data_IF_709158225666
#
_entry.id   IF_709158225666
#
_cell.length_a   1.000
_cell.length_b   1.000
_cell.length_c   1.000
_cell.angle_alpha   90.00
_cell.angle_beta   90.00
_cell.angle_gamma   90.00
#
_symmetry.space_group_name_H-M   'P 1'
#
loop_
_entity.id
_entity.type
_entity.pdbx_description
1 polymer ?
#
# COMPACT_ATOMS: atom_id res chain seq x y z
N UNK A 1 -6.54 61.96 -57.15
CA UNK A 1 -5.58 61.26 -56.70
C UNK A 1 -5.59 60.98 -55.63
N UNK A 2 -5.81 59.63 -55.35
CA UNK A 2 -6.32 59.13 -53.96
C UNK A 2 -5.40 58.52 -53.16
N UNK A 3 -4.61 58.94 -52.30
CA UNK A 3 -3.43 58.64 -51.29
C UNK A 3 -4.49 57.38 -50.31
N UNK A 4 -3.91 56.26 -50.50
CA UNK A 4 -4.01 55.15 -49.61
C UNK A 4 -2.86 55.83 -48.33
N UNK A 5 -3.43 55.23 -46.95
CA UNK A 5 -2.28 55.14 -45.95
C UNK A 5 -1.79 53.99 -45.39
N UNK A 6 -0.85 54.06 -45.40
CA UNK A 6 0.52 52.91 -44.87
C UNK A 6 0.05 52.49 -43.69
N UNK A 7 -0.22 51.33 -42.94
CA UNK A 7 -0.44 50.83 -41.95
C UNK A 7 1.08 50.31 -41.41
N UNK A 8 1.37 51.04 -40.31
CA UNK A 8 2.61 50.55 -39.57
C UNK A 8 2.44 49.51 -38.67
N UNK A 9 2.93 48.26 -38.47
CA UNK A 9 2.80 47.54 -38.14
C UNK A 9 3.42 47.58 -36.54
N UNK A 10 3.39 48.02 -35.78
CA UNK A 10 4.02 47.77 -34.49
C UNK A 10 4.60 46.57 -34.06
N UNK A 11 5.37 45.89 -33.60
CA UNK A 11 5.54 44.88 -32.95
C UNK A 11 5.88 45.01 -31.71
N UNK A 12 4.87 44.24 -30.63
CA UNK A 12 5.20 44.68 -29.15
C UNK A 12 5.74 43.52 -28.97
N UNK A 13 7.08 43.38 -28.50
CA UNK A 13 7.82 42.78 -28.18
C UNK A 13 7.33 42.75 -26.64
N UNK A 14 6.60 41.63 -25.46
CA UNK A 14 6.70 41.65 -24.77
C UNK A 14 7.62 40.63 -24.03
N UNK A 15 8.16 41.60 -23.23
CA UNK A 15 9.61 40.59 -22.45
C UNK A 15 8.55 39.41 -21.17
N UNK A 16 9.44 38.41 -21.45
CA UNK A 16 9.17 37.38 -20.84
C UNK A 16 9.71 37.58 -19.25
N UNK A 17 8.96 38.19 -18.24
CA UNK A 17 9.59 37.86 -17.00
C UNK A 17 10.17 36.53 -16.36
N UNK A 18 11.28 36.44 -16.31
CA UNK A 18 11.44 35.04 -15.85
C UNK A 18 11.16 35.45 -14.23
N UNK A 19 9.83 34.20 -13.65
CA UNK A 19 9.57 34.39 -11.94
C UNK A 19 10.80 33.49 -11.66
N UNK A 20 11.88 34.65 -10.76
CA UNK A 20 12.80 33.71 -10.32
C UNK A 20 12.53 33.32 -8.92
N UNK A 21 13.17 32.05 -9.05
CA UNK A 21 12.72 31.24 -7.82
C UNK A 21 12.78 31.70 -6.21
N UNK A 22 12.23 31.43 -4.93
CA UNK A 22 12.51 32.24 -3.99
C UNK A 22 13.97 31.50 -3.62
N UNK A 23 14.80 32.56 -3.15
CA UNK A 23 16.37 32.48 -2.63
C UNK A 23 15.62 30.96 -1.92
N UNK A 24 16.68 30.04 -1.96
CA UNK A 24 16.53 29.06 -1.00
C UNK A 24 15.97 27.99 -1.24
N UNK A 25 14.80 28.01 -2.32
CA UNK A 25 14.80 26.66 -3.36
C UNK A 25 15.39 26.09 -3.70
N UNK A 26 15.40 24.29 -3.73
CA UNK A 26 16.56 23.65 -4.44
C UNK A 26 15.91 23.65 -5.88
N UNK A 27 16.54 23.22 -6.51
CA UNK A 27 16.48 23.11 -8.07
C UNK A 27 15.82 22.03 -9.04
N UNK A 28 14.70 22.18 -9.51
CA UNK A 28 13.76 21.10 -9.90
C UNK A 28 15.06 20.19 -11.11
N UNK A 29 15.16 19.22 -10.76
CA UNK A 29 15.60 18.61 -11.68
C UNK A 29 15.12 17.57 -13.39
N UNK A 30 13.97 17.98 -12.44
CA UNK A 30 13.22 17.49 -14.08
C UNK A 30 13.22 15.78 -13.99
N UNK A 31 13.25 15.45 -13.40
CA UNK A 31 13.92 13.86 -13.01
C UNK A 31 12.29 13.03 -12.83
N UNK A 32 11.73 12.55 -13.53
CA UNK A 32 10.67 11.68 -13.14
C UNK A 32 10.45 10.42 -13.27
N UNK A 33 11.86 9.72 -12.98
CA UNK A 33 12.15 8.39 -12.98
C UNK A 33 13.55 8.00 -12.08
N UNK A 34 13.82 8.01 -10.91
CA UNK A 34 14.76 7.67 -10.54
C UNK A 34 15.49 6.06 -9.39
N UNK A 35 16.16 6.48 -8.53
CA UNK A 35 16.36 5.32 -8.01
C UNK A 35 16.65 5.26 -6.60
N UNK A 36 16.09 4.80 -5.68
CA UNK A 36 16.14 3.76 -4.34
C UNK A 36 16.95 3.25 -3.50
N UNK A 37 17.03 3.39 -2.19
CA UNK A 37 16.93 2.19 -1.65
C UNK A 37 16.09 1.85 -0.81
N UNK A 38 15.54 0.74 -0.79
CA UNK A 38 14.62 0.47 -0.05
C UNK A 38 14.61 -0.84 0.78
N UNK A 39 14.46 -1.74 2.01
CA UNK A 39 14.36 -2.94 1.97
C UNK A 39 13.71 -3.86 1.25
N UNK A 40 13.55 -5.15 0.52
CA UNK A 40 12.38 -6.10 0.13
C UNK A 40 11.23 -5.61 0.54
N UNK A 41 10.70 -6.54 0.91
CA UNK A 41 8.90 -6.59 1.57
C UNK A 41 9.39 -5.79 2.90
N UNK A 42 10.66 -6.81 3.76
CA UNK A 42 10.60 -6.51 4.71
C UNK A 42 12.01 -7.17 5.05
N UNK A 43 13.08 -7.04 6.28
CA UNK A 43 14.25 -8.18 6.21
C UNK A 43 14.01 -9.04 6.58
N UNK A 44 12.81 -9.40 7.82
CA UNK A 44 12.55 -10.47 8.28
C UNK A 44 12.34 -11.50 7.04
N UNK A 45 10.79 -11.17 6.02
CA UNK A 45 10.40 -11.58 4.92
C UNK A 45 11.70 -12.50 4.28
N UNK A 46 12.10 -11.20 4.04
CA UNK A 46 13.38 -11.57 2.94
C UNK A 46 14.67 -12.78 3.07
N UNK A 47 14.47 -12.24 4.98
CA UNK A 47 15.74 -13.22 5.20
C UNK A 47 15.61 -14.19 5.67
N UNK A 48 14.31 -14.75 6.19
CA UNK A 48 14.05 -15.83 7.18
C UNK A 48 14.78 -15.81 8.60
N UNK A 49 15.31 -14.71 8.71
CA UNK A 49 16.00 -14.24 10.38
C UNK A 49 14.74 -13.64 11.30
N UNK A 50 14.53 -14.09 11.91
CA UNK A 50 13.76 -14.10 12.88
C UNK A 50 14.04 -13.47 14.28
N UNK A 51 15.95 -13.31 14.29
CA UNK A 51 16.31 -12.89 15.20
C UNK A 51 16.57 -11.03 15.44
N UNK A 52 16.53 -10.53 14.20
CA UNK A 52 16.74 -8.75 13.94
C UNK A 52 15.90 -8.32 14.63
N UNK A 53 16.76 -7.68 15.07
CA UNK A 53 15.65 -6.53 16.27
C UNK A 53 16.30 -5.06 15.61
N UNK A 54 15.58 -4.14 15.73
CA UNK A 54 15.39 -2.46 15.39
C UNK A 54 16.74 -1.70 16.04
N UNK A 55 17.51 -2.32 17.05
CA UNK A 55 18.77 -1.88 17.65
C UNK A 55 18.75 -0.16 17.34
N UNK A 56 18.29 0.09 17.38
CA UNK A 56 17.85 2.25 17.28
C UNK A 56 18.31 2.54 15.95
N UNK A 57 17.71 2.28 14.66
CA UNK A 57 18.77 2.85 13.15
C UNK A 57 19.80 2.45 13.04
N UNK A 58 20.50 1.36 14.02
CA UNK A 58 21.50 1.00 13.57
C UNK A 58 21.88 0.63 11.92
N UNK A 59 22.55 0.89 11.41
CA UNK A 59 22.73 0.44 10.30
C UNK A 59 23.17 -1.25 9.88
N UNK A 60 23.72 -1.48 11.10
CA UNK A 60 24.01 -3.07 11.07
C UNK A 60 23.50 -3.94 11.34
N UNK A 61 22.01 -3.49 12.13
CA UNK A 61 21.30 -4.07 12.72
C UNK A 61 21.00 -5.18 11.62
N UNK A 62 20.94 -4.44 10.54
CA UNK A 62 20.04 -5.39 9.20
C UNK A 62 21.35 -5.84 7.57
N UNK A 63 21.14 -6.95 7.49
CA UNK A 63 21.88 -7.02 6.31
C UNK A 63 22.02 -6.03 4.89
N UNK A 64 22.95 -5.86 4.57
CA UNK A 64 22.92 -5.02 3.35
C UNK A 64 22.15 -5.79 2.47
N UNK A 65 22.42 -6.94 2.02
CA UNK A 65 21.76 -8.58 1.84
C UNK A 65 20.34 -8.33 1.39
N UNK A 66 19.41 -7.77 2.43
CA UNK A 66 18.21 -7.13 2.78
C UNK A 66 17.70 -5.86 1.91
N UNK A 67 18.60 -5.07 1.62
CA UNK A 67 18.38 -3.73 1.07
C UNK A 67 18.18 -4.18 -0.46
N UNK A 68 17.67 -3.43 -1.22
CA UNK A 68 17.11 -3.06 -2.81
C UNK A 68 17.13 -2.07 -3.26
N UNK A 69 18.07 -1.77 -4.56
CA UNK A 69 18.13 -0.23 -5.27
C UNK A 69 16.69 -1.14 -6.62
N UNK A 70 16.07 0.02 -6.16
CA UNK A 70 14.68 -0.36 -6.99
C UNK A 70 14.04 1.11 -7.52
N UNK A 71 13.79 1.63 -9.24
CA UNK A 71 13.50 2.20 -9.23
C UNK A 71 11.94 3.12 -8.92
N UNK A 72 12.70 4.46 -8.51
CA UNK A 72 11.68 5.43 -7.93
C UNK A 72 10.51 6.11 -9.15
N UNK A 73 9.57 5.44 -9.45
CA UNK A 73 9.09 5.71 -11.01
C UNK A 73 7.88 6.86 -10.52
N UNK A 74 6.90 7.50 -11.52
CA UNK A 74 6.76 8.60 -11.31
C UNK A 74 6.67 9.67 -10.76
N UNK A 75 7.75 10.09 -10.31
CA UNK A 75 8.45 11.27 -9.55
C UNK A 75 7.52 13.10 -10.30
N UNK A 76 7.43 13.58 -10.25
CA UNK A 76 7.36 15.29 -10.50
C UNK A 76 8.34 15.63 -10.71
N UNK A 77 9.48 15.39 -10.87
CA UNK A 77 10.76 16.26 -11.75
C UNK A 77 10.89 17.43 -10.60
N UNK A 78 10.09 17.65 -9.45
CA UNK A 78 10.51 18.34 -8.05
C UNK A 78 12.21 17.92 -7.39
N UNK A 79 12.41 16.98 -7.72
CA UNK A 79 13.63 16.34 -6.80
C UNK A 79 13.37 15.89 -5.65
N UNK A 80 12.11 16.38 -4.86
CA UNK A 80 11.29 15.82 -3.83
C UNK A 80 10.72 14.08 -4.36
N UNK A 81 10.61 13.59 -3.01
CA UNK A 81 9.66 12.19 -2.80
C UNK A 81 8.08 12.76 -3.25
N UNK A 82 7.52 13.16 -4.37
CA UNK A 82 6.58 14.19 -5.00
C UNK A 82 6.31 12.90 -6.71
N UNK A 83 5.18 13.13 -6.64
CA UNK A 83 4.75 12.18 -7.73
C UNK A 83 3.30 12.01 -8.24
N UNK A 84 2.90 11.51 -9.16
CA UNK A 84 1.81 10.88 -9.84
C UNK A 84 0.65 10.42 -8.58
N UNK A 85 1.12 9.40 -7.84
CA UNK A 85 0.60 8.45 -7.09
C UNK A 85 0.74 8.71 -5.78
N UNK A 86 2.15 9.62 -5.16
CA UNK A 86 2.36 9.28 -3.80
C UNK A 86 3.26 11.34 -3.86
N UNK A 87 2.94 11.76 -2.22
CA UNK A 87 3.49 12.42 -2.11
C UNK A 87 3.68 12.54 -0.16
N UNK A 88 5.02 12.28 -0.32
CA UNK A 88 6.06 12.30 0.92
C UNK A 88 5.87 13.30 1.94
N UNK A 89 5.37 13.36 3.19
CA UNK A 89 5.40 14.70 3.17
C UNK A 89 6.27 14.36 4.82
N UNK A 90 7.61 14.82 5.19
CA UNK A 90 8.35 15.10 6.07
C UNK A 90 7.27 15.89 7.34
N UNK A 91 7.70 15.40 8.14
CA UNK A 91 6.76 15.94 9.47
C UNK A 91 8.14 16.80 10.35
N UNK A 92 8.77 15.63 11.03
CA UNK A 92 10.15 15.78 11.56
C UNK A 92 10.91 15.49 10.70
N UNK A 93 12.43 15.53 10.16
CA UNK A 93 13.46 15.55 10.13
C UNK A 93 13.39 16.02 8.27
N UNK A 94 14.62 16.17 7.80
CA UNK A 94 14.59 16.70 6.43
C UNK A 94 13.97 16.12 5.05
N UNK A 95 13.51 16.88 4.72
CA UNK A 95 12.64 16.13 3.37
C UNK A 95 13.80 15.04 2.09
N UNK A 96 13.58 14.30 2.21
CA UNK A 96 14.50 13.55 0.87
C UNK A 96 14.59 14.02 -0.19
N UNK A 97 15.84 14.78 -0.87
CA UNK A 97 15.42 15.31 -1.83
C UNK A 97 17.22 14.79 -2.52
N UNK A 98 16.99 14.75 -4.09
CA UNK A 98 17.60 14.29 -4.91
C UNK A 98 17.93 15.50 -6.05
N UNK A 99 19.11 15.96 -6.61
CA UNK A 99 19.32 16.63 -7.41
C UNK A 99 19.70 15.51 -8.91
N UNK A 100 20.08 14.58 -8.54
CA UNK A 100 20.24 13.40 -9.85
C UNK A 100 19.55 12.64 -9.79
N UNK A 101 18.52 12.21 -8.91
CA UNK A 101 17.29 11.40 -9.16
C UNK A 101 17.81 10.07 -8.05
N UNK A 102 18.92 9.73 -7.23
CA UNK A 102 19.22 8.94 -6.72
C UNK A 102 18.91 9.06 -5.20
N UNK A 103 18.36 8.29 -4.20
CA UNK A 103 17.78 8.26 -3.08
C UNK A 103 18.16 7.05 -2.45
N UNK A 104 19.34 7.08 -2.15
CA UNK A 104 20.67 5.96 -1.49
C UNK A 104 20.62 6.22 0.08
N UNK A 105 19.70 6.19 0.72
CA UNK A 105 19.67 6.11 2.14
C UNK A 105 19.49 4.51 3.12
N UNK A 106 19.98 4.03 4.16
CA UNK A 106 19.58 3.24 4.99
C UNK A 106 19.00 3.67 6.00
N UNK A 107 18.83 2.56 7.00
CA UNK A 107 17.74 2.88 8.15
C UNK A 107 17.95 4.13 8.83
N UNK A 108 19.26 3.98 9.30
CA UNK A 108 19.96 5.43 10.02
C UNK A 108 19.60 6.75 9.94
N UNK A 109 19.00 7.23 8.33
CA UNK A 109 19.06 8.31 8.22
C UNK A 109 17.64 8.26 7.31
N UNK A 110 16.36 9.67 7.97
CA UNK A 110 15.37 9.23 8.24
C UNK A 110 14.53 9.29 6.66
N UNK A 111 15.16 10.03 5.85
CA UNK A 111 15.09 9.64 4.34
C UNK A 111 14.79 8.76 4.04
N UNK A 112 15.37 7.23 4.76
CA UNK A 112 15.17 6.00 4.08
C UNK A 112 13.46 6.01 4.48
N UNK A 113 12.79 5.75 5.43
CA UNK A 113 11.46 6.19 5.34
C UNK A 113 10.49 6.46 4.49
N UNK A 114 11.05 7.58 4.08
CA UNK A 114 10.69 8.03 2.81
C UNK A 114 10.42 7.97 1.41
N UNK A 115 11.60 7.43 1.45
CA UNK A 115 12.10 6.50 0.33
C UNK A 115 10.50 4.89 0.08
N UNK A 116 11.11 3.99 1.14
CA UNK A 116 10.15 3.00 1.67
C UNK A 116 8.52 3.45 0.80
N UNK A 117 8.19 4.91 1.84
CA UNK A 117 6.95 5.04 1.69
C UNK A 117 6.42 5.81 0.35
N UNK A 118 7.36 6.28 -0.29
CA UNK A 118 6.93 6.35 -1.44
C UNK A 118 7.11 5.42 -2.51
N UNK A 119 8.34 4.56 -2.30
CA UNK A 119 8.11 3.12 -2.99
C UNK A 119 7.07 2.26 -2.93
N UNK A 120 6.49 2.01 -1.66
CA UNK A 120 5.48 1.20 -1.64
C UNK A 120 4.04 1.64 -1.63
N UNK A 121 3.74 2.75 -1.32
CA UNK A 121 2.46 3.32 -1.97
C UNK A 121 2.42 3.05 -3.38
N UNK A 122 3.38 3.84 -4.31
CA UNK A 122 3.14 3.73 -5.99
C UNK A 122 3.60 2.41 -6.07
N UNK A 123 3.86 1.55 -5.75
CA UNK A 123 4.18 0.18 -6.06
C UNK A 123 2.67 -0.46 -5.76
N UNK A 124 1.77 -0.49 -4.76
CA UNK A 124 0.72 -1.05 -4.85
C UNK A 124 -0.60 -0.38 -5.80
N UNK A 125 0.13 1.18 -5.97
CA UNK A 125 -1.11 1.84 -6.94
C UNK A 125 -0.67 1.17 -8.04
N UNK A 126 0.39 0.75 -9.07
CA UNK A 126 0.54 0.44 -9.77
C UNK A 126 0.50 -1.09 -10.10
N UNK A 127 0.33 -1.74 -8.70
CA UNK A 127 -0.47 -3.04 -8.48
C UNK A 127 -1.74 -3.10 -9.18
N UNK A 128 -2.48 -2.31 -8.27
CA UNK A 128 -4.25 -1.93 -8.75
C UNK A 128 -4.51 -1.76 -9.93
N UNK A 129 -3.25 -0.78 -10.47
CA UNK A 129 -4.08 -0.38 -12.09
C UNK A 129 -3.33 -1.44 -13.12
N UNK A 130 -2.58 -2.37 -12.66
CA UNK A 130 -2.02 -3.45 -13.42
C UNK A 130 -3.33 -4.83 -13.38
N UNK A 131 -4.16 -4.64 -12.68
CA UNK A 131 -5.15 -5.35 -12.35
C UNK A 131 -6.45 -4.86 -13.72
N UNK A 132 -6.04 -3.63 -13.86
CA UNK A 132 -7.26 -2.83 -14.69
C UNK A 132 -7.89 -1.72 -14.00
N UNK A 133 -8.12 -1.38 -13.19
CA UNK A 133 -8.53 -0.45 -12.37
C UNK A 133 -8.40 0.88 -12.46
N UNK A 134 -8.87 1.69 -13.18
CA UNK A 134 -9.36 2.85 -13.84
C UNK A 134 -8.70 2.68 -15.40
N UNK A 135 -8.48 1.90 -16.09
CA UNK A 135 -8.56 1.14 -16.99
C UNK A 135 -9.42 0.84 -17.85
N UNK A 136 -10.05 -0.06 -17.65
CA UNK A 136 -10.80 -1.25 -18.25
C UNK A 136 -12.15 -1.60 -16.99
N UNK A 137 -11.33 -1.61 -15.73
CA UNK A 137 -12.41 -1.57 -14.36
C UNK A 137 -12.67 -0.36 -13.64
N UNK A 138 -13.32 -0.07 -12.77
CA UNK A 138 -13.94 1.27 -11.91
C UNK A 138 -12.25 1.89 -11.55
N UNK A 139 -11.90 2.78 -11.17
CA UNK A 139 -10.90 4.00 -10.95
C UNK A 139 -10.82 3.29 -9.00
N UNK A 140 -9.79 3.41 -8.78
CA UNK A 140 -9.09 3.04 -7.26
C UNK A 140 -7.86 3.79 -7.16
N UNK A 141 -8.56 5.19 -6.24
CA UNK A 141 -7.41 5.88 -5.56
C UNK A 141 -6.84 6.74 -6.61
N UNK A 142 -7.42 7.03 -7.68
CA UNK A 142 -6.90 7.58 -9.06
C UNK A 142 -6.60 9.13 -8.66
N UNK A 143 -5.65 9.17 -7.59
CA UNK A 143 -4.77 10.57 -7.36
C UNK A 143 -3.78 10.59 -6.46
N UNK A 144 -2.77 11.50 -6.37
CA UNK A 144 -1.89 11.52 -5.64
C UNK A 144 -2.69 11.30 -4.21
N UNK A 145 -1.77 10.09 -2.95
CA UNK A 145 -1.83 10.04 -1.90
C UNK A 145 -0.99 10.73 -1.15
N UNK A 146 -1.31 11.26 -0.35
CA UNK A 146 -0.66 12.39 0.95
C UNK A 146 0.36 10.83 1.61
N UNK A 147 1.31 11.08 2.12
CA UNK A 147 2.15 10.16 3.17
C UNK A 147 2.89 10.67 4.21
N UNK A 148 2.50 10.59 5.57
CA UNK A 148 3.48 11.51 6.42
C UNK A 148 3.92 10.85 7.01
N UNK A 149 5.53 10.73 7.16
CA UNK A 149 6.63 10.10 7.88
C UNK A 149 6.93 10.82 9.42
N UNK A 150 6.76 10.06 10.38
CA UNK A 150 7.37 10.58 11.32
C UNK A 150 6.38 11.38 12.45
N UNK A 151 5.49 11.05 12.96
CA UNK A 151 4.20 11.63 13.38
C UNK A 151 4.89 12.23 14.94
N UNK A 152 4.68 10.79 15.58
CA UNK A 152 5.18 10.59 17.04
C UNK A 152 5.72 9.03 17.35
N UNK A 153 6.55 9.20 18.15
CA UNK A 153 7.53 7.77 18.71
C UNK A 153 6.16 7.02 19.30
N UNK A 154 5.33 6.72 18.86
CA UNK A 154 4.65 5.69 19.27
C UNK A 154 4.42 4.92 18.18
N UNK A 155 4.31 2.81 18.18
CA UNK A 155 4.22 2.28 17.84
C UNK A 155 2.39 2.12 17.23
N UNK A 156 2.03 2.81 16.18
CA UNK A 156 1.04 3.12 15.34
C UNK A 156 0.96 3.39 14.58
N UNK A 157 0.34 3.28 13.29
CA UNK A 157 -0.01 3.69 12.07
C UNK A 157 -1.42 4.28 11.96
N UNK A 158 -1.96 5.12 10.94
CA UNK A 158 -3.59 4.82 10.92
C UNK A 158 -3.56 6.18 9.01
N UNK A 159 -4.93 5.35 8.35
CA UNK A 159 -5.16 6.42 7.56
C UNK A 159 -6.17 7.14 8.41
N UNK A 160 -6.09 8.42 7.55
CA UNK A 160 -7.44 9.43 8.47
C UNK A 160 -7.93 9.97 6.61
N UNK A 161 -9.31 10.37 7.16
CA UNK A 161 -10.39 10.66 5.70
C UNK A 161 -9.92 12.21 5.80
N UNK A 162 -9.77 12.99 6.98
CA UNK A 162 -10.05 14.26 6.94
C UNK A 162 -8.36 14.92 7.86
N UNK A 163 -7.47 15.16 7.31
CA UNK A 163 -7.19 15.00 5.46
C UNK A 163 -6.74 13.85 5.44
N UNK A 164 -7.30 13.77 3.62
CA UNK A 164 -7.33 12.44 3.11
C UNK A 164 -5.80 11.94 3.43
N UNK A 165 -5.36 11.05 4.56
CA UNK A 165 -3.39 10.46 4.42
C UNK A 165 -3.34 9.45 4.97
N UNK A 166 -2.25 8.86 4.58
CA UNK A 166 -1.47 7.73 6.05
C UNK A 166 -0.57 8.88 6.70
N UNK A 167 -0.44 8.24 7.75
CA UNK A 167 0.34 8.66 8.51
C UNK A 167 1.03 7.28 9.59
N UNK A 168 2.22 7.56 9.40
CA UNK A 168 3.78 6.43 10.15
C UNK A 168 4.08 6.08 11.53
N UNK A 169 4.03 5.93 12.37
CA UNK A 169 4.69 5.80 13.51
C UNK A 169 6.40 5.68 13.50
N UNK A 170 6.78 5.56 14.70
CA UNK A 170 8.32 5.55 14.88
C UNK A 170 8.57 4.47 16.52
N UNK A 171 7.23 3.31 16.42
CA UNK A 171 7.52 2.37 17.68
C UNK A 171 8.14 1.31 17.62
N UNK A 172 9.15 1.23 18.46
CA UNK A 172 9.65 0.01 18.25
C UNK A 172 11.00 -0.11 16.82
N UNK A 173 10.52 -0.77 15.95
CA UNK A 173 10.70 -0.66 14.98
C UNK A 173 10.27 0.41 13.98
N UNK A 174 10.55 1.22 13.34
CA UNK A 174 9.56 2.31 12.58
C UNK A 174 9.10 2.03 11.86
N UNK A 175 7.60 2.10 11.76
CA UNK A 175 6.76 1.54 11.43
C UNK A 175 6.78 1.66 9.86
N UNK A 176 7.50 2.74 8.87
CA UNK A 176 7.66 3.06 7.45
C UNK A 176 8.96 2.31 7.27
N UNK A 177 9.56 1.16 7.64
CA UNK A 177 10.75 0.52 7.42
C UNK A 177 10.15 -1.24 6.97
N UNK A 178 8.95 -0.99 7.69
CA UNK A 178 8.05 -2.14 6.63
C UNK A 178 7.32 -1.94 5.84
N UNK A 179 7.28 -3.10 4.55
CA UNK A 179 5.96 -2.69 3.36
C UNK A 179 4.72 -2.79 3.08
N UNK A 180 4.70 -4.13 4.56
CA UNK A 180 2.99 -4.67 4.89
C UNK A 180 2.80 -3.59 5.60
N UNK A 181 2.73 -2.60 6.52
CA UNK A 181 2.39 -1.54 7.31
C UNK A 181 2.06 -0.76 6.36
N UNK A 182 2.88 -0.20 5.51
CA UNK A 182 2.77 1.07 4.43
C UNK A 182 1.29 0.23 3.86
N UNK A 183 1.73 -1.03 3.38
CA UNK A 183 0.55 -1.15 2.27
C UNK A 183 -0.91 -1.51 3.20
N UNK A 184 -0.50 -1.75 4.14
CA UNK A 184 -1.87 -2.15 5.02
C UNK A 184 -3.14 -0.61 5.45
N UNK A 185 -1.90 0.21 5.47
CA UNK A 185 -2.59 1.59 5.35
C UNK A 185 -3.28 2.35 4.41
N UNK A 186 -2.35 1.92 3.55
CA UNK A 186 -2.90 2.62 1.74
C UNK A 186 -3.91 1.25 2.00
N UNK A 187 -4.30 -0.11 2.16
CA UNK A 187 -5.36 -0.57 2.01
C UNK A 187 -6.64 -0.14 2.65
N UNK A 188 -6.37 0.74 3.72
CA UNK A 188 -7.79 1.93 4.34
C UNK A 188 -8.21 2.72 3.17
N UNK A 189 -7.25 3.39 2.27
CA UNK A 189 -7.20 4.26 1.64
C UNK A 189 -8.12 3.86 0.54
N UNK A 190 -7.38 2.27 -0.20
CA UNK A 190 -7.89 1.66 -1.05
C UNK A 190 -9.69 1.43 -0.70
N UNK A 191 -10.09 1.12 -0.14
CA UNK A 191 -11.46 0.58 0.57
C UNK A 191 -12.48 2.29 0.98
N UNK A 192 -11.73 2.93 1.52
CA UNK A 192 -12.35 4.37 1.20
C UNK A 192 -12.69 5.27 0.18
N UNK A 193 -11.81 4.73 -1.03
CA UNK A 193 -12.04 5.18 -2.05
C UNK A 193 -13.28 4.60 -2.81
N UNK A 194 -13.56 3.55 -2.26
CA UNK A 194 -14.33 2.65 -2.98
C UNK A 194 -16.11 2.72 -1.97
N UNK A 195 -15.92 3.20 -0.70
CA UNK A 195 -16.94 2.57 0.22
C UNK A 195 -16.57 3.90 1.39
N UNK A 196 -17.12 5.80 0.59
CA UNK A 196 -16.96 6.47 1.50
C UNK A 196 -17.97 6.39 2.78
N UNK A 197 -17.16 6.11 4.13
CA UNK A 197 -17.85 6.10 5.56
C UNK A 197 -17.88 4.73 5.60
N UNK A 198 -16.84 3.81 4.98
CA UNK A 198 -16.43 2.27 5.63
C UNK A 198 -16.19 2.41 7.05
N UNK A 199 -16.61 0.81 7.66
CA UNK A 199 -16.10 1.28 9.11
C UNK A 199 -17.54 1.52 10.04
N UNK A 200 -18.22 1.62 9.55
CA UNK A 200 -19.18 2.02 10.16
C UNK A 200 -20.04 1.01 11.27
N UNK A 201 -19.93 -0.22 11.35
CA UNK A 201 -20.04 -1.15 12.24
C UNK A 201 -19.18 -2.28 12.53
N UNK A 202 -18.80 -3.02 13.53
CA UNK A 202 -17.83 -4.11 13.82
C UNK A 202 -17.02 -4.66 13.00
N UNK A 203 -18.09 -5.50 12.14
CA UNK A 203 -17.46 -6.11 10.91
C UNK A 203 -17.21 -5.52 9.72
N UNK A 204 -17.85 -4.48 9.58
CA UNK A 204 -17.24 -3.53 8.49
C UNK A 204 -15.73 -2.62 8.72
N UNK A 205 -15.76 -2.40 10.16
CA UNK A 205 -14.04 -2.27 10.96
C UNK A 205 -13.45 -3.69 10.79
N UNK A 206 -13.81 -4.57 10.83
CA UNK A 206 -12.77 -5.67 10.57
C UNK A 206 -12.75 -6.03 9.03
N UNK A 207 -13.44 -5.91 8.58
CA UNK A 207 -13.60 -5.65 6.93
C UNK A 207 -12.65 -4.99 6.37
N UNK A 208 -12.23 -3.69 7.37
CA UNK A 208 -11.40 -2.77 6.91
C UNK A 208 -9.61 -3.09 7.17
N UNK A 209 -9.58 -3.69 8.49
CA UNK A 209 -8.32 -4.09 8.66
C UNK A 209 -7.87 -5.79 8.17
N UNK A 210 -8.84 -6.54 7.86
CA UNK A 210 -8.54 -7.77 7.31
C UNK A 210 -8.06 -7.44 5.70
N UNK A 211 -8.65 -6.38 4.89
CA UNK A 211 -8.27 -6.31 3.70
C UNK A 211 -7.23 -5.37 3.66
N UNK A 212 -6.66 -4.66 4.73
CA UNK A 212 -5.31 -3.53 4.70
C UNK A 212 -4.13 -5.19 4.63
N UNK A 213 -4.21 -6.18 6.05
CA UNK A 213 -3.13 -7.46 5.88
C UNK A 213 -3.29 -7.92 4.80
N UNK A 214 -4.71 -8.23 4.02
CA UNK A 214 -4.51 -9.07 2.83
C UNK A 214 -4.09 -8.38 1.26
N UNK A 215 -4.11 -7.06 1.49
CA UNK A 215 -3.19 -6.69 0.83
C UNK A 215 -2.04 -6.01 0.52
N UNK A 216 -1.56 -5.77 1.94
CA UNK A 216 0.09 -6.03 2.07
C UNK A 216 0.48 -7.19 1.62
N UNK A 217 0.10 -8.12 1.68
CA UNK A 217 0.82 -9.55 2.47
C UNK A 217 1.02 -9.97 0.59
N UNK A 218 -0.13 -9.18 -0.27
CA UNK A 218 -0.41 -10.26 -1.90
C UNK A 218 0.47 -9.08 -2.56
N UNK A 219 0.66 -7.62 -2.39
CA UNK A 219 1.50 -6.79 -3.28
C UNK A 219 2.88 -7.30 -2.65
N UNK A 220 3.60 -7.28 -1.37
CA UNK A 220 4.48 -8.22 -1.16
C UNK A 220 4.80 -9.11 -2.06
N UNK A 221 4.10 -9.98 -2.28
CA UNK A 221 4.65 -11.60 -2.86
C UNK A 221 4.64 -11.05 -4.15
N UNK A 222 3.46 -10.01 -4.90
CA UNK A 222 3.95 -9.79 -6.21
C UNK A 222 4.64 -8.79 -6.83
N UNK A 223 5.59 -8.11 -5.76
CA UNK A 223 6.48 -7.54 -5.96
C UNK A 223 7.75 -8.20 -5.62
N UNK A 224 8.00 -9.20 -4.71
CA UNK A 224 9.00 -10.20 -4.34
C UNK A 224 8.99 -11.13 -5.51
N UNK A 225 7.78 -11.57 -6.31
CA UNK A 225 7.97 -11.93 -7.26
C UNK A 225 8.82 -11.32 -8.98
N UNK A 226 8.28 -9.88 -8.90
CA UNK A 226 8.45 -9.05 -10.10
C UNK A 226 9.95 -8.93 -9.97
N UNK A 227 10.77 -8.87 -8.59
CA UNK A 227 11.67 -8.36 -8.23
C UNK A 227 12.73 -9.14 -8.59
N UNK A 228 12.49 -10.79 -7.94
CA UNK A 228 12.96 -12.12 -7.89
C UNK A 228 13.64 -11.58 -6.37
N UNK A 229 12.89 -11.25 -5.58
CA UNK A 229 13.26 -11.07 -3.86
C UNK A 229 13.17 -12.64 -3.27
N UNK A 230 13.41 -12.91 -2.35
CA UNK A 230 13.90 -14.56 -2.08
C UNK A 230 12.53 -14.31 -0.94
N UNK A 231 11.34 -14.73 -0.99
CA UNK A 231 10.08 -14.93 0.50
C UNK A 231 10.97 -16.47 1.40
N UNK A 232 11.37 -16.11 2.59
CA UNK A 232 11.75 -16.79 3.25
C UNK A 232 11.33 -16.89 4.67
N UNK A 233 10.31 -16.03 4.97
CA UNK A 233 9.56 -16.47 6.20
C UNK A 233 8.18 -16.75 6.18
N UNK A 234 7.11 -17.10 6.76
CA UNK A 234 6.17 -17.90 6.11
C UNK A 234 5.31 -16.12 5.73
N UNK A 235 4.57 -17.12 4.52
CA UNK A 235 3.94 -15.86 3.30
C UNK A 235 2.84 -15.60 3.83
N UNK A 236 2.06 -16.43 5.12
CA UNK A 236 0.87 -15.78 5.64
C UNK A 236 1.02 -14.67 6.91
N UNK A 237 2.09 -14.23 7.39
CA UNK A 237 2.85 -13.51 8.11
C UNK A 237 2.60 -11.98 7.87
N UNK A 238 2.01 -11.21 8.61
CA UNK A 238 1.51 -9.34 8.43
C UNK A 238 2.58 -9.06 9.46
N UNK A 239 3.58 -7.90 8.82
CA UNK A 239 4.33 -7.17 9.25
C UNK A 239 5.35 -7.69 10.39
N UNK A 240 6.20 -8.71 9.79
CA UNK A 240 6.60 -9.45 10.55
C UNK A 240 8.15 -8.99 11.05
N UNK A 241 9.10 -7.57 10.37
CA UNK A 241 9.86 -7.05 10.99
C UNK A 241 9.67 -5.99 11.94
N UNK A 242 8.32 -4.80 11.56
CA UNK A 242 8.02 -4.58 12.64
C UNK A 242 7.38 -5.28 14.17
N UNK A 243 6.95 -6.36 14.07
CA UNK A 243 6.36 -7.11 14.81
C UNK A 243 7.91 -8.25 16.04
N UNK A 244 8.74 -7.37 15.64
CA UNK A 244 10.07 -7.94 16.59
C UNK A 244 10.41 -7.29 17.18
N UNK A 245 10.03 -5.97 17.31
CA UNK A 245 9.81 -5.16 18.74
C UNK A 245 8.64 -5.64 20.00
N UNK A 246 7.66 -6.25 19.53
CA UNK A 246 6.44 -6.54 20.26
C UNK A 246 6.05 -7.79 20.54
N UNK A 247 6.52 -8.24 19.77
CA UNK A 247 5.55 -9.99 19.86
C UNK A 247 6.61 -10.88 20.43
N UNK A 248 6.40 -12.15 21.51
CA UNK A 248 6.95 -12.47 21.81
C UNK A 248 7.62 -14.18 21.06
N UNK A 249 8.39 -14.64 21.00
CA UNK A 249 8.30 -16.18 20.32
C UNK A 249 9.30 -16.37 19.43
N UNK A 250 9.46 -17.48 18.54
CA UNK A 250 10.71 -17.63 17.65
C UNK A 250 9.77 -17.36 16.15
N UNK A 251 9.09 -16.61 16.08
CA UNK A 251 8.37 -16.12 14.75
C UNK A 251 7.25 -14.48 15.38
N UNK A 252 8.24 -13.77 14.74
CA UNK A 252 6.96 -12.21 14.86
C UNK A 252 6.40 -12.56 13.65
N UNK A 253 5.31 -12.57 13.85
CA UNK A 253 4.10 -11.60 13.33
C UNK A 253 2.95 -11.22 14.42
N UNK A 254 2.91 -10.18 13.35
CA UNK A 254 1.74 -9.12 13.72
C UNK A 254 -0.03 -9.64 13.93
N UNK A 255 -0.35 -10.16 12.70
CA UNK A 255 -1.10 -11.05 12.69
C UNK A 255 -0.97 -12.57 11.83
N UNK A 256 -1.95 -13.48 11.38
CA UNK A 256 -1.51 -14.17 10.64
C UNK A 256 -2.63 -13.93 9.63
N UNK A 257 -3.08 -14.49 8.26
CA UNK A 257 -4.11 -14.67 7.71
C UNK A 257 -4.25 -16.00 6.82
N UNK A 258 -3.60 -17.47 7.84
CA UNK A 258 -3.73 -18.53 7.97
C UNK A 258 -4.08 -19.28 9.06
N UNK A 259 -4.87 -18.32 10.09
CA UNK A 259 -5.12 -18.89 11.00
C UNK A 259 -6.51 -19.72 11.09
N UNK A 260 -7.02 -20.81 11.47
CA UNK A 260 -8.32 -21.14 11.68
C UNK A 260 -9.46 -20.87 12.36
N UNK A 261 -9.93 -18.88 12.49
CA UNK A 261 -10.65 -18.01 13.45
C UNK A 261 -12.02 -18.50 12.80
N UNK A 262 -13.05 -18.59 13.22
CA UNK A 262 -14.10 -18.48 12.72
C UNK A 262 -14.83 -17.22 13.80
N UNK A 263 -16.38 -16.76 13.21
CA UNK A 263 -17.16 -15.81 13.67
C UNK A 263 -17.30 -16.48 14.94
N UNK A 264 -16.98 -17.92 15.65
CA UNK A 264 -17.29 -18.40 17.10
C UNK A 264 -16.59 -18.06 17.83
N UNK A 265 -15.06 -17.24 17.58
CA UNK A 265 -14.13 -16.96 18.21
C UNK A 265 -14.03 -15.67 18.42
N UNK A 266 -15.00 -14.94 17.53
CA UNK A 266 -14.88 -13.18 18.01
C UNK A 266 -14.97 -12.58 19.15
N UNK A 267 -13.93 -11.62 19.39
CA UNK A 267 -13.56 -10.70 20.32
C UNK A 267 -14.08 -9.22 20.77
N UNK A 268 -14.65 -8.82 19.50
CA UNK A 268 -15.28 -7.53 19.05
C UNK A 268 -14.25 -6.62 19.37
N UNK A 269 -13.10 -6.45 18.75
CA UNK A 269 -11.86 -5.59 18.37
C UNK A 269 -11.80 -5.81 16.84
N UNK A 270 -11.43 -4.63 15.93
CA UNK A 270 -11.10 -5.19 14.95
C UNK A 270 -10.38 -5.43 14.27
N UNK A 271 -9.05 -5.62 14.48
CA UNK A 271 -8.12 -6.52 13.80
C UNK A 271 -8.28 -7.69 14.37
N UNK A 272 -8.61 -8.25 15.36
CA UNK A 272 -8.61 -9.49 16.34
C UNK A 272 -9.59 -10.24 15.14
N UNK A 273 -10.86 -9.85 14.83
CA UNK A 273 -11.99 -10.12 14.36
C UNK A 273 -11.77 -9.96 13.47
N UNK A 274 -10.40 -9.45 12.60
CA UNK A 274 -10.75 -8.89 10.76
C UNK A 274 -9.96 -10.57 10.86
N UNK A 275 -8.97 -11.07 11.42
CA UNK A 275 -8.22 -12.24 11.56
C UNK A 275 -9.12 -13.00 10.71
N UNK A 276 -10.45 -13.56 10.84
CA UNK A 276 -11.33 -14.21 10.70
C UNK A 276 -11.41 -13.82 9.27
N UNK A 277 -11.76 -12.47 8.56
CA UNK A 277 -12.26 -12.53 7.15
C UNK A 277 -10.93 -12.75 6.63
N UNK A 278 -10.01 -12.15 6.99
CA UNK A 278 -8.32 -12.18 6.04
C UNK A 278 -8.25 -13.84 6.24
N UNK A 279 -8.04 -14.57 6.74
CA UNK A 279 -7.99 -16.04 6.80
C UNK A 279 -9.28 -16.28 5.48
N UNK A 280 -10.63 -16.37 5.67
CA UNK A 280 -11.25 -16.52 4.35
C UNK A 280 -10.91 -15.95 2.81
N UNK A 281 -10.10 -14.60 3.02
CA UNK A 281 -9.56 -14.15 1.43
C UNK A 281 -8.42 -15.01 1.58
N UNK A 282 -7.49 -15.86 2.18
CA UNK A 282 -6.39 -16.38 2.31
C UNK A 282 -6.17 -17.88 1.50
N UNK A 283 -7.46 -18.54 2.02
CA UNK A 283 -8.05 -19.71 1.56
C UNK A 283 -8.54 -19.75 0.25
N UNK A 284 -9.22 -18.49 -0.07
CA UNK A 284 -10.23 -18.39 -1.67
C UNK A 284 -8.94 -18.45 -2.58
N UNK A 285 -8.25 -17.19 -2.07
CA UNK A 285 -6.30 -17.00 -2.96
C UNK A 285 -6.25 -18.41 -3.09
N UNK A 286 -5.54 -19.26 -2.38
CA UNK A 286 -5.24 -20.49 -2.64
C UNK A 286 -6.24 -21.63 -3.19
N UNK A 287 -7.58 -21.26 -3.45
CA UNK A 287 -8.53 -22.13 -3.76
C UNK A 287 -8.85 -21.40 -5.31
N UNK A 288 -8.14 -20.33 -5.64
CA UNK A 288 -8.42 -19.67 -7.16
C UNK A 288 -6.57 -20.57 -7.40
N UNK A 289 -5.89 -20.23 -7.26
CA UNK A 289 -4.90 -20.87 -7.89
C UNK A 289 -5.02 -22.70 -7.69
N UNK A 290 -5.35 -23.45 -6.84
CA UNK A 290 -5.94 -24.70 -7.34
C UNK A 290 -6.31 -24.86 -8.13
N UNK A 291 -7.23 -23.97 -8.92
CA UNK A 291 -8.53 -24.00 -10.19
C UNK A 291 -7.52 -23.10 -11.43
N UNK A 292 -5.95 -23.30 -11.22
CA UNK A 292 -5.81 -22.72 -12.55
C UNK A 292 -5.08 -20.70 -12.98
N UNK A 293 -6.28 -20.22 -11.92
CA UNK A 293 -6.45 -18.96 -12.09
C UNK A 293 -4.87 -18.37 -11.30
N UNK A 294 -5.16 -17.16 -11.14
CA UNK A 294 -3.76 -16.74 -10.76
C UNK A 294 -4.17 -15.38 -9.08
N UNK A 295 -3.66 -15.33 -8.06
CA UNK A 295 -3.84 -14.21 -6.97
C UNK A 295 -3.93 -13.46 -7.78
N UNK A 296 -3.67 -12.63 -8.64
CA UNK A 296 -4.05 -11.30 -9.55
C UNK A 296 -5.45 -10.94 -10.13
N UNK A 297 -5.78 -12.82 -10.82
CA UNK A 297 -7.32 -12.69 -10.78
C UNK A 297 -8.12 -12.71 -9.57
N UNK A 298 -8.08 -13.69 -8.37
CA UNK A 298 -8.77 -13.58 -7.27
C UNK A 298 -8.72 -12.02 -6.71
N UNK A 299 -7.36 -11.58 -6.41
CA UNK A 299 -7.25 -9.95 -6.16
C UNK A 299 -8.57 -9.19 -6.94
N UNK A 300 -8.45 -9.03 -8.05
CA UNK A 300 -9.43 -8.65 -9.39
C UNK A 300 -10.68 -8.73 -8.16
N UNK A 301 -11.15 -9.81 -8.26
CA UNK A 301 -12.61 -10.06 -7.92
C UNK A 301 -12.81 -9.22 -6.51
N UNK A 302 -12.10 -9.74 -5.52
CA UNK A 302 -12.05 -8.84 -4.20
C UNK A 302 -11.79 -7.13 -4.19
N UNK A 303 -11.30 -6.67 -5.06
CA UNK A 303 -11.30 -5.13 -5.18
C UNK A 303 -12.65 -4.95 -6.44
N UNK A 304 -13.02 -5.48 -7.04
CA UNK A 304 -14.10 -5.11 -7.97
C UNK A 304 -15.54 -5.30 -6.76
N UNK A 305 -15.36 -6.53 -6.04
CA UNK A 305 -16.51 -7.08 -5.30
C UNK A 305 -16.99 -5.30 -4.13
N UNK A 306 -15.92 -4.66 -3.59
CA UNK A 306 -15.50 -4.20 -2.51
C UNK A 306 -16.50 -2.88 -3.28
N UNK A 307 -16.76 -2.29 -4.63
CA UNK A 307 -17.63 -1.16 -4.53
C UNK A 307 -19.14 -1.56 -4.58
N UNK A 308 -19.24 -2.82 -4.30
CA UNK A 308 -20.65 -3.20 -3.83
C UNK A 308 -21.01 -3.32 -2.12
N UNK A 309 -19.94 -3.26 -1.93
CA UNK A 309 -20.18 -2.98 -0.03
C UNK A 309 -20.75 -1.78 0.13
N UNK A 310 -21.55 -1.83 1.25
CA UNK A 310 -22.08 -0.44 2.45
C UNK A 310 -21.01 -0.51 3.33
N UNK A 311 -21.51 1.00 3.74
CA UNK A 311 -20.56 1.91 5.04
C UNK A 311 -20.34 0.49 6.32
N UNK A 312 -21.62 -0.15 6.16
CA UNK A 312 -21.70 -0.83 7.75
C UNK A 312 -21.74 -2.66 7.43
N UNK A 313 -20.91 -2.50 6.12
CA UNK A 313 -21.18 -3.98 5.66
C UNK A 313 -21.01 -5.09 7.00
N UNK A 314 -21.58 -6.11 6.92
CA UNK A 314 -21.51 -7.69 7.44
C UNK A 314 -20.44 -8.46 6.94
N UNK A 315 -19.93 -9.29 7.71
CA UNK A 315 -19.07 -10.79 7.07
C UNK A 315 -20.24 -11.14 6.04
N UNK A 316 -21.08 -11.66 6.43
CA UNK A 316 -21.97 -12.65 5.14
C UNK A 316 -22.76 -11.19 3.42
N UNK A 317 -22.69 -9.93 4.27
CA UNK A 317 -22.72 -9.41 2.59
C UNK A 317 -21.28 -9.02 2.24
N UNK A 318 -20.35 -8.99 2.27
CA UNK A 318 -19.28 -8.68 2.02
C UNK A 318 -18.55 -10.19 1.21
N UNK A 319 -19.04 -11.27 1.78
CA UNK A 319 -18.79 -12.72 1.38
C UNK A 319 -19.40 -12.95 0.16
N UNK A 320 -21.06 -12.64 0.25
CA UNK A 320 -22.38 -12.58 -0.80
C UNK A 320 -22.03 -11.62 -1.98
N UNK A 321 -21.43 -10.70 -2.07
CA UNK A 321 -20.82 -9.84 -3.11
C UNK A 321 -19.28 -10.29 -3.78
N UNK A 322 -18.31 -10.53 -2.69
CA UNK A 322 -17.18 -11.41 -3.41
C UNK A 322 -17.91 -12.67 -4.13
N UNK A 323 -18.43 -13.37 -3.92
CA UNK A 323 -19.27 -14.51 -4.31
C UNK A 323 -19.99 -14.20 -5.77
N UNK A 324 -20.49 -13.00 -5.45
CA UNK A 324 -21.16 -12.52 -7.05
C UNK A 324 -20.65 -12.17 -8.03
N UNK A 325 -19.41 -11.36 -7.70
CA UNK A 325 -18.52 -11.22 -8.59
C UNK A 325 -17.76 -12.07 -9.02
N UNK A 326 -17.17 -13.04 -8.47
CA UNK A 326 -16.61 -14.29 -8.69
C UNK A 326 -17.35 -15.05 -9.67
N UNK A 327 -18.45 -15.28 -9.23
CA UNK A 327 -19.63 -16.30 -10.41
C UNK A 327 -19.57 -15.44 -12.17
N UNK A 328 -19.56 -13.91 -11.71
CA UNK A 328 -20.22 -13.15 -12.95
C UNK A 328 -18.81 -12.92 -13.45
N UNK A 329 -17.51 -13.02 -13.19
CA UNK A 329 -16.31 -12.75 -13.38
C UNK A 329 -15.43 -14.09 -14.20
N UNK A 330 -15.38 -14.64 -13.30
CA UNK A 330 -14.54 -15.97 -13.21
C UNK A 330 -15.08 -17.50 -13.09
N UNK A 331 -16.54 -17.46 -12.48
CA UNK A 331 -17.33 -18.67 -13.04
C UNK A 331 -17.78 -19.41 -11.80
N UNK A 332 -18.88 -20.30 -12.02
CA UNK A 332 -19.04 -21.26 -11.01
C UNK A 332 -18.22 -21.42 -10.25
N UNK A 333 -16.83 -22.19 -10.63
CA UNK A 333 -15.93 -23.02 -9.93
C UNK A 333 -15.58 -22.46 -9.16
N UNK A 334 -15.15 -20.75 -9.42
CA UNK A 334 -14.59 -19.84 -8.79
C UNK A 334 -15.77 -19.55 -7.54
N UNK A 335 -16.74 -19.43 -7.80
CA UNK A 335 -17.53 -18.28 -6.70
C UNK A 335 -17.79 -19.67 -6.05
N UNK A 336 -17.96 -20.82 -6.26
CA UNK A 336 -18.00 -22.20 -4.96
C UNK A 336 -16.23 -21.87 -4.07
N UNK A 337 -15.61 -21.90 -4.28
CA UNK A 337 -14.48 -21.60 -3.98
C UNK A 337 -14.27 -20.45 -3.04
N UNK A 338 -14.88 -19.35 -3.05
CA UNK A 338 -15.61 -18.24 -1.88
C UNK A 338 -16.52 -18.55 -1.36
N UNK A 339 -17.65 -19.58 -1.46
CA UNK A 339 -18.20 -19.91 -0.32
C UNK A 339 -17.84 -20.62 0.45
N UNK A 340 -16.85 -22.11 -0.23
CA UNK A 340 -16.26 -22.91 0.75
C UNK A 340 -15.29 -22.28 1.66
N UNK A 341 -14.46 -21.13 1.39
CA UNK A 341 -13.44 -20.35 2.30
C UNK A 341 -14.46 -19.58 3.03
N UNK A 342 -15.13 -19.12 3.19
CA UNK A 342 -16.18 -18.14 3.66
C UNK A 342 -16.94 -19.24 4.34
N UNK A 343 -17.43 -19.93 4.16
CA UNK A 343 -18.34 -21.36 4.74
C UNK A 343 -17.87 -21.80 5.92
N UNK A 344 -15.57 -21.93 5.85
CA UNK A 344 -14.90 -22.73 6.74
C UNK A 344 -14.90 -21.56 8.15
N UNK A 345 -15.32 -20.50 7.88
CA UNK A 345 -14.79 -19.41 8.83
C UNK A 345 -16.05 -18.67 9.77
N UNK A 346 -17.65 -19.99 9.07
CA UNK A 346 -18.83 -19.43 9.86
C UNK A 346 -19.51 -18.54 9.41
N UNK A 347 -18.68 -17.53 8.10
CA UNK A 347 -19.63 -16.71 7.28
C UNK A 347 -20.50 -16.84 5.94
N UNK A 348 -21.36 -16.51 5.70
CA UNK A 348 -22.63 -17.41 5.02
C UNK A 348 -22.45 -16.70 4.02
N UNK A 349 -22.91 -17.42 2.86
CA UNK A 349 -23.11 -16.33 1.35
C UNK A 349 -24.40 -16.56 1.20
N UNK A 350 -25.55 -15.20 0.40
CA UNK A 350 -26.69 -15.47 0.15
C UNK A 350 -26.96 -15.54 -1.53
N UNK A 351 -27.98 -16.52 -1.30
CA UNK A 351 -28.28 -16.87 -2.94
C UNK A 351 -29.55 -16.36 -3.25
#
# INVERSE_FOLDING_TARGET
MKLRPAIAALAVVLPFAAIAAPAGAKPAPGITTGSGLVFKVNPVQSSGDESLVDAKDSATAVPASEYASVPLRNLDGSGYLRGRWVTVESATGTPAYSANGVFDYNRKDDQFEQVMAYFWVNQAQEYIQSLGFGSTLRPVVKQAFSVKIDQYGGDNSYQTDKPYRIRLGKGGVDDAEDAEVIVHEYGHAVHASQVPGYGASLDAGSIGEAWGDYLAVSVGLDAAQQYGWPVAAPEACVMDWDSTSYTAGPVHCLRRLDTDLTVADREGEVHFDGQIWSGALWDARSGYEALGLTSREFDTTVIDAQFDFAPDTSFDAAATAIYDKALTRDGADAAAVIEDAFAARGITVAH
#
